data_IF_497347572542
#
_entry.id   IF_497347572542
#
_cell.length_a   1.000
_cell.length_b   1.000
_cell.length_c   1.000
_cell.angle_alpha   90.00
_cell.angle_beta   90.00
_cell.angle_gamma   90.00
#
_symmetry.space_group_name_H-M   'P 1'
#
loop_
_entity.id
_entity.type
_entity.pdbx_description
1 polymer ?
#
# COMPACT_ATOMS: atom_id res chain seq x y z
N UNK A 1 -20.15 -33.50 -79.92
CA UNK A 1 -21.06 -32.10 -79.89
C UNK A 1 -20.22 -32.09 -78.31
N UNK A 2 -20.34 -30.81 -77.72
CA UNK A 2 -20.30 -29.76 -76.44
C UNK A 2 -19.89 -31.13 -75.38
N UNK A 3 -19.54 -30.73 -74.14
CA UNK A 3 -18.65 -30.38 -73.81
C UNK A 3 -19.58 -29.13 -72.34
N UNK A 4 -19.39 -29.31 -71.26
CA UNK A 4 -18.15 -29.14 -70.22
C UNK A 4 -18.85 -28.83 -69.12
N UNK A 5 -18.25 -28.62 -67.84
CA UNK A 5 -18.20 -28.03 -66.24
C UNK A 5 -18.93 -27.87 -65.40
N UNK A 6 -19.43 -28.21 -64.78
CA UNK A 6 -19.04 -27.80 -63.28
C UNK A 6 -19.97 -26.80 -63.14
N UNK A 7 -20.63 -26.70 -61.97
CA UNK A 7 -20.59 -25.74 -60.70
C UNK A 7 -20.95 -25.49 -59.67
N UNK A 8 -20.98 -25.42 -58.29
CA UNK A 8 -20.45 -25.75 -56.98
C UNK A 8 -21.88 -25.21 -56.03
N UNK A 9 -22.09 -26.38 -55.27
CA UNK A 9 -23.67 -25.54 -54.67
C UNK A 9 -23.10 -24.63 -53.56
N UNK A 10 -23.67 -23.74 -53.34
CA UNK A 10 -23.13 -22.17 -52.71
C UNK A 10 -24.35 -21.89 -52.16
N UNK A 11 -24.89 -21.19 -51.06
CA UNK A 11 -25.79 -20.65 -50.47
C UNK A 11 -25.79 -19.86 -50.56
N UNK A 12 -27.27 -20.02 -50.90
CA UNK A 12 -28.45 -18.80 -51.33
C UNK A 12 -28.69 -17.70 -50.24
N UNK A 13 -27.56 -16.64 -50.25
CA UNK A 13 -27.67 -15.47 -49.74
C UNK A 13 -28.72 -14.66 -50.67
N UNK A 14 -30.12 -14.50 -50.73
CA UNK A 14 -30.81 -13.68 -51.29
C UNK A 14 -30.56 -11.94 -51.54
N UNK A 15 -30.47 -11.77 -51.63
CA UNK A 15 -29.92 -10.01 -52.00
C UNK A 15 -31.05 -9.78 -52.97
N UNK A 16 -32.16 -9.18 -52.70
CA UNK A 16 -32.84 -8.62 -53.35
C UNK A 16 -32.46 -7.09 -54.20
N UNK A 17 -31.97 -6.89 -55.18
CA UNK A 17 -31.99 -5.30 -55.35
C UNK A 17 -32.98 -4.58 -56.54
N UNK A 18 -33.57 -3.02 -56.16
CA UNK A 18 -33.94 -2.40 -56.78
C UNK A 18 -35.17 -2.26 -56.15
N UNK A 19 -35.43 -1.20 -55.23
CA UNK A 19 -36.24 0.19 -55.57
C UNK A 19 -35.63 1.19 -54.45
N UNK A 20 -34.70 2.25 -55.37
CA UNK A 20 -34.82 3.65 -54.33
C UNK A 20 -35.48 4.16 -55.33
N UNK A 21 -36.69 5.25 -54.38
CA UNK A 21 -37.34 6.87 -54.44
C UNK A 21 -38.85 6.35 -54.55
N UNK A 22 -39.32 6.64 -53.58
CA UNK A 22 -40.36 7.87 -53.15
C UNK A 22 -40.77 7.62 -51.57
N UNK A 23 -40.01 8.87 -50.98
CA UNK A 23 -40.21 9.18 -49.69
C UNK A 23 -41.97 10.35 -50.11
N UNK A 24 -43.16 9.72 -50.04
CA UNK A 24 -44.19 10.02 -49.49
C UNK A 24 -44.57 9.75 -48.26
N UNK A 25 -44.14 11.04 -47.57
CA UNK A 25 -44.60 11.62 -46.23
C UNK A 25 -45.71 10.84 -45.50
N UNK A 26 -45.63 9.66 -44.64
CA UNK A 26 -46.45 9.22 -43.60
C UNK A 26 -46.61 9.68 -42.11
N UNK A 27 -45.88 10.77 -42.35
CA UNK A 27 -45.96 11.29 -40.74
C UNK A 27 -47.38 12.73 -40.35
N UNK A 28 -48.14 12.39 -40.99
CA UNK A 28 -49.46 13.23 -40.68
C UNK A 28 -51.01 12.02 -40.51
N UNK A 29 -50.64 10.47 -40.68
CA UNK A 29 -51.24 9.61 -40.81
C UNK A 29 -50.98 8.98 -39.03
N UNK A 30 -49.82 8.68 -38.91
CA UNK A 30 -49.74 8.25 -37.72
C UNK A 30 -49.69 9.35 -36.25
N UNK A 31 -49.84 9.89 -36.18
CA UNK A 31 -50.28 11.47 -35.36
C UNK A 31 -51.62 10.95 -34.76
N UNK A 32 -52.38 11.14 -36.04
CA UNK A 32 -54.02 11.11 -35.38
C UNK A 32 -54.55 9.59 -34.95
N UNK A 33 -53.35 8.79 -33.90
CA UNK A 33 -53.96 7.77 -32.84
C UNK A 33 -54.08 9.03 -31.75
N UNK A 34 -55.49 8.88 -31.71
CA UNK A 34 -56.52 9.27 -30.90
C UNK A 34 -56.12 9.85 -29.48
N UNK A 35 -56.44 11.47 -29.58
CA UNK A 35 -56.20 12.13 -28.44
C UNK A 35 -56.77 11.43 -27.05
N UNK A 36 -57.64 10.76 -27.67
CA UNK A 36 -58.88 10.05 -26.42
C UNK A 36 -57.87 9.13 -25.94
N UNK A 37 -57.15 8.38 -26.57
CA UNK A 37 -56.09 7.54 -25.95
C UNK A 37 -55.45 7.20 -24.70
N UNK A 38 -54.71 8.66 -25.49
CA UNK A 38 -53.66 9.39 -24.99
C UNK A 38 -54.41 10.23 -23.45
N UNK A 39 -55.14 10.30 -23.61
CA UNK A 39 -55.98 10.91 -22.62
C UNK A 39 -56.59 9.93 -21.62
N UNK A 40 -57.38 8.45 -21.96
CA UNK A 40 -57.07 7.78 -21.06
C UNK A 40 -56.11 7.25 -20.18
N UNK A 41 -54.69 7.11 -21.23
CA UNK A 41 -53.47 6.90 -20.42
C UNK A 41 -53.07 8.26 -19.54
N UNK A 42 -53.54 9.15 -19.35
CA UNK A 42 -53.14 10.14 -18.90
C UNK A 42 -54.43 10.33 -17.29
N UNK A 43 -55.52 9.99 -17.90
CA UNK A 43 -56.49 9.60 -16.94
C UNK A 43 -56.92 8.35 -16.01
N UNK A 44 -55.48 7.60 -16.87
CA UNK A 44 -55.15 6.01 -15.80
C UNK A 44 -54.16 6.22 -14.79
N UNK A 45 -54.99 7.32 -13.63
CA UNK A 45 -54.09 7.17 -12.78
C UNK A 45 -53.26 5.92 -11.73
N UNK A 46 -51.93 5.79 -12.58
CA UNK A 46 -51.16 4.99 -12.12
C UNK A 46 -51.40 5.64 -10.34
N UNK A 47 -52.50 4.28 -9.90
CA UNK A 47 -52.58 4.07 -8.07
C UNK A 47 -50.99 3.72 -7.99
N UNK A 48 -50.09 4.62 -8.06
CA UNK A 48 -48.99 4.40 -7.63
C UNK A 48 -48.88 3.98 -6.06
N UNK A 49 -49.62 3.13 -5.63
CA UNK A 49 -49.06 2.73 -4.32
C UNK A 49 -47.64 3.06 -3.83
N UNK A 50 -47.49 4.73 -3.36
CA UNK A 50 -46.60 4.67 -2.61
C UNK A 50 -46.63 4.02 -1.35
N UNK A 51 -46.33 3.22 -1.40
CA UNK A 51 -46.07 2.46 -0.28
C UNK A 51 -44.57 2.93 0.76
N UNK A 52 -45.27 3.87 1.08
CA UNK A 52 -44.40 4.82 2.18
C UNK A 52 -43.37 3.61 2.57
N UNK A 53 -42.19 3.47 2.38
CA UNK A 53 -40.80 2.97 2.98
C UNK A 53 -41.12 3.06 4.36
N UNK A 54 -41.46 2.15 4.92
CA UNK A 54 -40.75 2.75 6.76
C UNK A 54 -39.59 3.12 7.02
N UNK A 55 -39.99 4.28 7.70
CA UNK A 55 -38.37 4.92 8.01
C UNK A 55 -37.23 4.01 8.26
N UNK A 56 -36.07 4.01 7.23
CA UNK A 56 -35.02 3.27 7.86
C UNK A 56 -34.27 4.33 8.70
N UNK A 57 -33.84 3.59 9.84
CA UNK A 57 -32.82 4.41 10.63
C UNK A 57 -31.78 4.40 9.56
N UNK A 58 -31.12 5.41 10.00
CA UNK A 58 -29.94 5.50 9.09
C UNK A 58 -28.45 4.78 9.26
N UNK A 59 -28.28 3.81 10.41
CA UNK A 59 -27.46 2.55 10.29
C UNK A 59 -27.39 1.71 9.58
N UNK A 60 -28.88 1.51 9.31
CA UNK A 60 -29.67 0.29 8.51
C UNK A 60 -29.39 0.32 6.76
N UNK A 61 -29.56 1.66 6.30
CA UNK A 61 -29.46 1.99 5.13
C UNK A 61 -28.26 1.79 4.40
N UNK A 62 -26.69 1.61 4.81
CA UNK A 62 -25.75 1.37 3.80
C UNK A 62 -26.02 -0.30 4.44
N UNK A 63 -26.12 -0.95 4.65
CA UNK A 63 -26.35 -2.33 5.30
C UNK A 63 -27.11 -3.43 3.81
N UNK A 64 -27.53 -2.75 3.05
CA UNK A 64 -28.15 -3.38 2.22
C UNK A 64 -27.66 -3.46 0.93
N UNK A 65 -26.79 -2.53 0.59
CA UNK A 65 -26.07 -2.18 -0.56
C UNK A 65 -24.99 -3.18 -0.79
N UNK A 66 -25.31 -4.55 -0.51
CA UNK A 66 -24.82 -5.86 -1.41
C UNK A 66 -23.84 -5.71 -2.93
N UNK A 67 -23.24 -4.52 -3.19
CA UNK A 67 -22.85 -4.45 -4.34
C UNK A 67 -21.25 -5.37 -3.97
N UNK A 68 -21.68 -6.36 -5.02
CA UNK A 68 -20.53 -7.56 -5.07
C UNK A 68 -19.12 -6.60 -5.33
N UNK A 69 -18.52 -5.93 -4.53
CA UNK A 69 -17.44 -5.44 -5.12
C UNK A 69 -16.10 -6.12 -5.64
N UNK A 70 -15.05 -6.14 -6.19
CA UNK A 70 -14.38 -7.11 -6.84
C UNK A 70 -12.81 -7.04 -5.77
N UNK A 71 -12.74 -8.46 -5.68
CA UNK A 71 -11.37 -8.64 -4.85
C UNK A 71 -10.57 -7.59 -5.42
N UNK A 72 -9.63 -6.87 -4.17
CA UNK A 72 -8.36 -5.77 -5.13
C UNK A 72 -7.16 -6.93 -5.03
N UNK A 73 -6.47 -7.49 -4.83
CA UNK A 73 -6.01 -8.66 -5.32
C UNK A 73 -6.00 -9.19 -6.50
N UNK A 74 -4.76 -8.63 -7.31
CA UNK A 74 -5.00 -8.72 -8.71
C UNK A 74 -4.21 -10.28 -9.34
N UNK A 75 -5.37 -11.32 -8.83
CA UNK A 75 -4.19 -12.52 -9.88
C UNK A 75 -4.29 -13.08 -11.13
N UNK A 76 -3.29 -12.77 -12.23
CA UNK A 76 -3.09 -12.61 -12.93
C UNK A 76 -2.06 -13.71 -13.60
N UNK A 77 -2.09 -14.74 -12.32
CA UNK A 77 -1.06 -15.98 -13.01
C UNK A 77 -1.70 -17.10 -14.49
N UNK A 78 -2.94 -17.09 -14.24
CA UNK A 78 -3.54 -17.50 -15.37
C UNK A 78 -3.48 -17.10 -16.95
N UNK A 79 -2.93 -15.94 -16.69
CA UNK A 79 -2.84 -15.75 -18.48
C UNK A 79 -1.44 -15.55 -18.78
N UNK A 80 -1.88 -15.58 -20.21
CA UNK A 80 -0.67 -15.82 -21.12
C UNK A 80 0.64 -14.55 -21.03
N UNK A 81 1.74 -14.64 -20.64
CA UNK A 81 3.06 -13.93 -21.25
C UNK A 81 2.87 -13.31 -22.19
N UNK A 82 2.89 -11.71 -22.28
CA UNK A 82 2.81 -11.41 -23.67
C UNK A 82 4.33 -11.02 -24.20
N UNK A 83 4.15 -11.70 -25.78
CA UNK A 83 5.49 -11.70 -26.02
C UNK A 83 5.61 -9.97 -27.24
N UNK A 84 4.58 -9.20 -27.31
CA UNK A 84 4.69 -8.19 -27.91
C UNK A 84 4.50 -7.05 -27.27
N UNK A 85 5.44 -6.28 -27.36
CA UNK A 85 5.02 -4.78 -26.74
C UNK A 85 3.76 -4.28 -26.27
N UNK A 86 3.12 -4.53 -27.15
CA UNK A 86 1.58 -3.81 -27.54
C UNK A 86 0.77 -5.10 -27.12
N UNK A 87 0.17 -5.40 -26.02
CA UNK A 87 -1.08 -6.22 -25.45
C UNK A 87 -2.46 -6.05 -24.83
N UNK A 88 -3.45 -6.61 -25.11
CA UNK A 88 -4.32 -6.35 -24.37
C UNK A 88 -4.58 -6.84 -23.02
N UNK A 89 -4.56 -5.97 -21.89
CA UNK A 89 -4.38 -6.53 -20.34
C UNK A 89 -5.10 -7.19 -20.10
N UNK A 90 -6.18 -7.53 -20.72
CA UNK A 90 -7.22 -8.54 -19.98
C UNK A 90 -6.83 -9.65 -20.29
N UNK A 91 -6.26 -10.10 -21.21
CA UNK A 91 -5.69 -11.66 -21.78
C UNK A 91 -4.22 -11.81 -21.24
N UNK A 92 -3.15 -10.83 -20.73
CA UNK A 92 -1.68 -10.85 -20.68
C UNK A 92 -1.63 -10.61 -19.31
N UNK A 93 -0.63 -11.01 -18.80
CA UNK A 93 0.12 -10.80 -17.56
C UNK A 93 0.36 -9.60 -17.07
N UNK A 94 0.72 -9.16 -16.55
CA UNK A 94 1.53 -7.77 -15.90
C UNK A 94 3.20 -8.07 -16.47
N UNK A 95 3.57 -7.20 -17.18
CA UNK A 95 4.96 -7.39 -17.39
C UNK A 95 6.00 -6.96 -15.81
N UNK A 96 6.83 -7.91 -15.82
CA UNK A 96 7.68 -7.47 -14.44
C UNK A 96 8.56 -6.92 -14.87
N UNK A 97 9.49 -5.65 -14.47
CA UNK A 97 9.89 -4.99 -14.66
C UNK A 97 11.49 -4.87 -14.00
N UNK A 98 12.97 -4.83 -13.82
CA UNK A 98 13.78 -4.67 -12.96
C UNK A 98 13.79 -3.69 -12.41
N UNK A 99 14.27 -3.27 -11.34
CA UNK A 99 14.13 -2.04 -10.59
C UNK A 99 15.13 -0.96 -11.11
N UNK A 100 16.06 -1.05 -12.39
CA UNK A 100 16.64 -0.26 -12.90
C UNK A 100 15.72 0.21 -13.84
N UNK A 101 15.53 -0.63 -14.66
CA UNK A 101 14.30 -0.29 -15.75
C UNK A 101 13.30 0.24 -15.41
N UNK A 102 12.59 -0.21 -14.35
CA UNK A 102 11.20 0.57 -14.14
C UNK A 102 12.08 2.31 -13.76
N UNK A 103 13.01 2.53 -13.45
CA UNK A 103 13.65 3.91 -12.91
C UNK A 103 13.90 4.42 -13.94
N UNK A 104 14.53 4.05 -15.14
CA UNK A 104 14.49 4.35 -16.49
C UNK A 104 13.65 4.93 -17.27
N UNK A 105 12.51 4.23 -17.19
CA UNK A 105 11.49 4.31 -17.68
C UNK A 105 10.76 5.81 -17.16
N UNK A 106 10.97 5.80 -15.79
CA UNK A 106 10.15 6.83 -15.10
C UNK A 106 11.02 7.72 -15.82
N UNK A 107 12.18 8.26 -15.98
CA UNK A 107 13.16 9.14 -16.15
C UNK A 107 12.85 9.21 -17.07
N UNK A 108 12.48 8.83 -18.43
CA UNK A 108 12.27 8.81 -20.09
C UNK A 108 11.34 9.72 -19.37
N UNK A 109 9.89 9.42 -19.20
CA UNK A 109 8.48 10.31 -18.98
C UNK A 109 9.03 11.37 -18.52
N UNK A 110 9.57 11.72 -17.41
CA UNK A 110 10.08 12.93 -16.97
C UNK A 110 10.89 14.17 -18.04
N UNK A 111 11.22 13.72 -18.84
CA UNK A 111 12.47 14.05 -19.69
C UNK A 111 11.76 15.92 -19.91
N UNK A 112 12.62 16.66 -20.25
CA UNK A 112 12.40 18.06 -20.26
C UNK A 112 11.28 18.25 -21.53
N UNK A 113 11.35 16.65 -22.73
CA UNK A 113 10.11 17.57 -23.61
C UNK A 113 8.74 17.26 -23.12
N UNK A 114 8.93 16.15 -21.81
CA UNK A 114 7.55 15.40 -21.55
C UNK A 114 6.76 16.39 -20.56
N UNK A 115 7.44 15.79 -19.57
CA UNK A 115 6.73 16.47 -18.52
C UNK A 115 7.21 16.86 -17.82
N UNK A 116 8.73 17.30 -17.95
CA UNK A 116 9.90 18.71 -17.53
C UNK A 116 10.01 18.66 -15.84
N UNK A 117 9.98 17.70 -14.78
CA UNK A 117 10.14 17.25 -14.02
C UNK A 117 11.17 16.32 -13.48
N UNK A 118 12.69 16.68 -13.28
CA UNK A 118 13.44 15.82 -13.70
C UNK A 118 13.64 15.42 -12.18
N UNK A 119 12.82 16.21 -11.15
CA UNK A 119 13.41 15.75 -9.69
C UNK A 119 11.94 15.08 -8.96
N UNK A 120 11.19 14.71 -9.83
CA UNK A 120 10.12 14.12 -9.40
C UNK A 120 10.64 12.83 -8.07
N UNK A 121 9.27 12.61 -7.24
CA UNK A 121 9.60 11.85 -5.97
C UNK A 121 9.40 10.44 -6.96
N UNK A 122 9.82 9.47 -6.56
CA UNK A 122 9.77 7.67 -6.69
C UNK A 122 8.79 7.52 -5.38
N UNK A 123 8.10 7.12 -5.56
CA UNK A 123 6.99 6.47 -5.10
C UNK A 123 6.81 5.17 -5.06
N UNK A 124 6.58 4.05 -4.06
CA UNK A 124 6.17 2.73 -4.31
C UNK A 124 5.15 2.44 -3.43
N UNK A 125 4.38 1.61 -4.11
CA UNK A 125 3.11 1.15 -4.10
C UNK A 125 3.36 -0.17 -3.10
N UNK A 126 3.15 -0.81 -2.27
CA UNK A 126 2.99 -2.07 -1.93
C UNK A 126 1.98 -2.51 -1.15
N UNK A 127 1.54 -3.44 -2.56
CA UNK A 127 0.43 -4.49 -1.75
C UNK A 127 0.42 -6.03 -0.51
N UNK A 128 0.23 -5.49 0.35
CA UNK A 128 0.41 -6.43 1.64
C UNK A 128 -0.95 -7.74 1.63
N UNK A 129 -0.94 -8.65 1.92
CA UNK A 129 -1.68 -9.96 2.29
C UNK A 129 -2.06 -10.03 4.08
N UNK A 130 -2.33 -8.60 4.11
CA UNK A 130 -2.82 -8.53 6.20
C UNK A 130 -3.78 -9.84 6.74
N UNK A 131 -4.06 -10.91 6.33
CA UNK A 131 -4.32 -11.87 6.84
C UNK A 131 -3.40 -12.04 8.18
N UNK A 132 -3.82 -12.24 9.44
CA UNK A 132 -3.23 -13.38 10.56
C UNK A 132 -2.73 -14.23 10.48
N UNK A 133 -2.44 -14.76 11.54
CA UNK A 133 -1.94 -16.62 12.02
C UNK A 133 -3.54 -17.39 11.84
N UNK A 134 -4.57 -16.66 12.54
CA UNK A 134 -5.91 -17.29 12.38
C UNK A 134 -6.45 -16.50 11.29
N UNK A 135 -7.15 -17.50 10.41
CA UNK A 135 -7.88 -17.14 9.11
C UNK A 135 -8.93 -15.90 9.57
N UNK A 136 -9.49 -15.88 10.79
CA UNK A 136 -10.56 -14.80 10.88
C UNK A 136 -10.07 -13.47 11.90
N UNK A 137 -8.28 -13.55 11.89
CA UNK A 137 -8.31 -12.42 12.27
C UNK A 137 -6.86 -11.88 10.77
N UNK A 138 -6.99 -10.12 11.12
CA UNK A 138 -6.18 -9.58 10.47
C UNK A 138 -5.34 -8.33 11.21
N UNK A 139 -4.05 -8.10 10.46
CA UNK A 139 -2.92 -7.67 11.25
C UNK A 139 -3.53 -5.78 11.10
N UNK A 140 -3.28 -5.51 12.06
CA UNK A 140 -3.81 -4.28 12.63
C UNK A 140 -3.37 -3.33 11.87
N UNK A 141 -3.83 -1.79 11.51
CA UNK A 141 -2.44 -0.94 10.85
C UNK A 141 -1.55 -0.36 11.15
N UNK A 142 -0.62 -0.28 11.05
CA UNK A 142 0.50 0.22 11.67
C UNK A 142 1.21 0.82 11.17
N UNK A 143 2.12 1.85 11.51
CA UNK A 143 3.17 3.23 11.10
C UNK A 143 4.75 2.76 12.00
N UNK A 144 5.56 2.20 10.81
CA UNK A 144 7.15 2.61 10.82
C UNK A 144 7.90 3.19 9.94
N UNK A 145 9.23 3.06 10.77
CA UNK A 145 9.97 4.02 9.83
C UNK A 145 10.91 2.74 9.29
N UNK A 146 11.59 3.02 7.88
CA UNK A 146 12.29 2.05 7.17
C UNK A 146 13.81 2.76 7.44
N UNK A 147 15.02 2.23 8.18
CA UNK A 147 16.19 2.30 8.15
C UNK A 147 16.85 2.18 6.50
N UNK A 148 17.80 3.45 5.93
CA UNK A 148 18.25 3.59 4.70
C UNK A 148 19.67 3.98 4.81
N UNK A 149 20.34 3.30 3.14
CA UNK A 149 21.50 3.50 3.45
C UNK A 149 21.59 4.74 2.52
N UNK A 150 21.17 5.31 1.41
CA UNK A 150 21.13 7.04 1.40
C UNK A 150 20.28 7.64 1.37
N UNK A 151 20.47 8.24 2.22
CA UNK A 151 19.50 9.51 2.50
C UNK A 151 19.21 10.48 1.41
N UNK A 152 17.98 10.94 1.00
CA UNK A 152 17.21 11.90 0.36
C UNK A 152 16.61 13.10 1.42
N UNK A 153 16.50 14.08 0.12
CA UNK A 153 15.16 15.22 1.13
C UNK A 153 13.70 15.06 0.87
N UNK A 154 13.12 14.55 2.13
CA UNK A 154 11.67 13.99 2.29
C UNK A 154 10.66 15.22 1.81
N UNK A 155 11.34 16.69 1.92
CA UNK A 155 11.11 17.87 2.21
C UNK A 155 9.83 18.76 3.39
N UNK A 156 9.99 17.43 4.44
CA UNK A 156 9.86 17.34 5.34
C UNK A 156 10.58 17.62 6.48
N UNK A 157 10.47 18.95 7.57
CA UNK A 157 11.28 19.47 8.44
C UNK A 157 10.61 17.92 9.99
N UNK A 158 11.31 17.54 9.72
CA UNK A 158 11.48 16.50 10.96
C UNK A 158 11.98 16.84 11.91
N UNK A 159 11.78 17.54 12.90
CA UNK A 159 11.67 17.56 14.62
C UNK A 159 11.31 16.45 15.68
N UNK A 160 12.84 15.86 16.12
CA UNK A 160 12.44 14.64 17.19
C UNK A 160 12.81 15.32 18.49
N UNK A 161 11.93 14.82 19.27
CA UNK A 161 12.26 15.20 21.01
C UNK A 161 12.53 13.62 21.39
N UNK A 162 13.31 13.64 22.15
CA UNK A 162 14.15 12.51 23.01
C UNK A 162 14.08 12.78 24.32
N UNK A 163 13.19 11.57 25.36
CA UNK A 163 12.83 11.78 26.87
C UNK A 163 13.89 10.61 27.47
N UNK A 164 14.45 11.59 28.39
CA UNK A 164 15.65 10.40 28.55
C UNK A 164 15.96 10.57 30.54
N UNK A 165 16.34 10.14 31.34
CA UNK A 165 17.08 10.26 32.57
C UNK A 165 18.19 10.46 32.62
N UNK A 166 19.18 9.31 32.15
CA UNK A 166 20.78 9.53 32.16
C UNK A 166 21.41 10.32 31.26
N UNK A 167 22.67 10.92 32.20
CA UNK A 167 23.21 12.16 31.28
C UNK A 167 23.94 11.47 30.63
N UNK A 168 24.62 9.81 30.19
CA UNK A 168 24.77 9.24 29.40
C UNK A 168 24.19 9.67 27.72
N UNK A 169 22.92 8.85 28.20
CA UNK A 169 22.12 9.01 26.99
C UNK A 169 21.50 10.47 26.87
N UNK A 170 21.63 11.03 27.25
CA UNK A 170 21.25 12.95 26.88
C UNK A 170 22.65 13.36 25.71
N UNK A 171 23.96 12.94 26.29
CA UNK A 171 24.87 13.31 25.67
C UNK A 171 25.05 12.40 23.89
N UNK A 172 24.36 11.29 23.98
CA UNK A 172 24.04 10.38 22.64
C UNK A 172 23.46 11.10 21.89
N UNK A 173 22.17 11.58 22.23
CA UNK A 173 20.91 11.71 22.07
C UNK A 173 21.25 13.11 21.07
N UNK A 174 22.04 14.11 21.65
CA UNK A 174 22.11 15.44 21.54
C UNK A 174 23.29 15.24 20.38
N UNK A 175 24.19 14.58 20.11
CA UNK A 175 25.55 14.47 19.26
C UNK A 175 24.49 13.72 18.14
N UNK A 176 23.78 12.64 18.36
CA UNK A 176 22.86 12.03 17.33
C UNK A 176 21.87 13.05 16.45
N UNK A 177 21.82 13.83 16.80
CA UNK A 177 21.16 15.42 16.49
C UNK A 177 19.65 15.90 16.17
N UNK A 178 19.36 14.92 17.88
CA UNK A 178 18.23 15.66 18.44
C UNK A 178 17.69 16.65 18.19
N UNK A 179 16.60 17.46 18.06
CA UNK A 179 16.02 18.75 18.13
C UNK A 179 16.06 19.17 19.56
N UNK A 180 15.44 18.35 20.56
CA UNK A 180 15.78 18.60 22.12
C UNK A 180 15.73 16.85 22.75
N UNK A 181 16.40 17.39 23.72
CA UNK A 181 16.57 15.99 24.78
C UNK A 181 16.28 16.72 26.03
N UNK A 182 15.40 16.08 26.75
CA UNK A 182 14.78 16.24 28.18
C UNK A 182 15.13 14.80 28.75
N UNK A 183 14.77 15.33 30.44
CA UNK A 183 14.30 14.29 31.34
C UNK A 183 12.72 14.83 32.06
N UNK A 184 12.91 14.58 33.42
CA UNK A 184 11.16 14.69 34.15
C UNK A 184 11.30 16.30 33.84
N UNK A 185 12.47 17.02 33.88
CA UNK A 185 11.74 18.79 33.69
C UNK A 185 11.22 18.99 32.47
N UNK A 186 11.34 18.51 31.15
CA UNK A 186 10.86 18.60 30.17
C UNK A 186 9.00 18.36 30.01
N UNK A 187 9.03 17.18 30.74
CA UNK A 187 7.81 16.89 30.98
C UNK A 187 6.93 17.35 31.74
N UNK A 188 7.14 18.34 33.09
CA UNK A 188 6.59 19.23 33.98
C UNK A 188 6.70 20.78 33.07
N UNK A 189 7.46 20.68 32.03
CA UNK A 189 7.23 22.25 31.17
C UNK A 189 6.24 22.24 30.04
N UNK A 190 6.23 20.95 29.48
CA UNK A 190 5.42 20.59 29.17
C UNK A 190 3.74 20.23 29.55
N UNK A 191 3.73 19.51 30.78
CA UNK A 191 2.55 19.65 31.30
C UNK A 191 2.07 21.03 31.32
N UNK A 192 2.79 22.01 32.04
CA UNK A 192 2.46 23.48 32.21
C UNK A 192 2.19 24.24 31.07
N UNK A 193 2.53 23.62 30.18
CA UNK A 193 2.30 24.34 28.46
C UNK A 193 3.47 25.28 27.85
N UNK A 194 4.32 25.24 28.54
CA UNK A 194 5.60 26.23 28.14
C UNK A 194 6.38 25.68 26.23
N UNK A 195 6.07 24.72 26.34
CA UNK A 195 6.38 23.55 25.07
C UNK A 195 5.14 22.92 24.65
N UNK A 196 4.87 22.84 23.34
CA UNK A 196 4.21 22.27 21.96
C UNK A 196 4.70 21.46 21.69
N UNK A 197 4.04 20.41 22.16
CA UNK A 197 4.20 18.61 21.43
C UNK A 197 3.91 18.77 20.07
N UNK A 198 2.68 19.42 19.51
CA UNK A 198 2.56 20.12 17.76
C UNK A 198 3.91 19.82 17.12
N UNK A 199 4.69 20.32 18.01
CA UNK A 199 5.54 21.22 16.60
C UNK A 199 6.58 19.88 16.42
N UNK A 200 6.68 18.93 17.25
CA UNK A 200 7.66 17.62 17.12
C UNK A 200 7.04 16.69 16.55
N UNK A 201 7.19 16.38 15.08
CA UNK A 201 7.35 14.89 14.53
C UNK A 201 7.10 14.02 15.12
N UNK A 202 8.42 13.46 15.60
CA UNK A 202 8.60 12.34 16.38
C UNK A 202 9.21 12.12 18.13
N UNK A 203 8.73 11.51 18.74
CA UNK A 203 8.92 11.62 20.01
C UNK A 203 9.61 9.90 20.14
N UNK A 204 10.49 10.12 21.10
CA UNK A 204 11.42 8.95 20.90
C UNK A 204 11.74 8.99 23.53
N UNK A 205 11.59 8.04 23.50
CA UNK A 205 11.88 7.58 24.82
C UNK A 205 12.80 6.42 25.40
N UNK A 206 13.74 6.63 26.08
CA UNK A 206 14.53 5.77 26.85
C UNK A 206 13.58 5.20 27.64
N UNK A 207 13.39 3.78 28.07
CA UNK A 207 12.67 2.72 29.18
C UNK A 207 12.88 2.88 30.41
N UNK A 208 13.61 4.49 30.62
CA UNK A 208 13.95 4.83 31.96
C UNK A 208 13.33 5.48 32.79
N UNK A 209 12.42 6.02 31.10
CA UNK A 209 11.69 7.74 31.83
C UNK A 209 10.23 7.22 31.58
N UNK A 210 9.41 6.18 30.74
CA UNK A 210 8.58 5.72 30.75
C UNK A 210 7.45 5.95 31.56
N UNK A 211 7.84 5.46 33.04
CA UNK A 211 7.03 5.89 34.15
C UNK A 211 6.59 7.44 34.46
N UNK A 212 7.23 8.37 34.15
CA UNK A 212 6.89 9.73 34.25
C UNK A 212 6.37 10.06 33.17
N UNK A 213 6.62 9.37 31.78
CA UNK A 213 6.09 9.86 30.78
C UNK A 213 4.31 9.35 30.73
N UNK A 214 3.83 8.87 31.14
CA UNK A 214 2.66 8.53 31.39
C UNK A 214 1.42 9.60 31.72
N UNK A 215 2.29 10.43 32.52
CA UNK A 215 1.46 11.62 32.68
C UNK A 215 1.38 12.23 31.31
N UNK A 216 1.79 12.80 30.48
CA UNK A 216 1.54 13.14 28.61
C UNK A 216 0.85 11.89 28.24
N UNK A 217 0.56 10.50 28.43
CA UNK A 217 -0.28 10.26 27.58
C UNK A 217 -1.38 10.66 27.26
N UNK A 218 -2.28 11.55 27.85
CA UNK A 218 -3.67 11.96 27.32
C UNK A 218 -3.14 13.13 26.11
N UNK A 219 -1.88 13.94 26.16
CA UNK A 219 -1.50 15.24 25.38
C UNK A 219 -1.15 14.21 24.26
N UNK A 220 0.19 12.81 24.52
CA UNK A 220 0.50 12.49 23.06
C UNK A 220 -0.39 11.67 22.41
N UNK A 221 -1.52 11.31 23.02
CA UNK A 221 -2.72 10.40 21.99
C UNK A 221 -2.30 9.36 20.93
N UNK A 222 -1.69 9.22 20.14
CA UNK A 222 -0.76 8.48 19.09
C UNK A 222 0.68 8.56 18.77
N UNK A 223 1.10 9.63 19.21
CA UNK A 223 2.29 9.83 19.13
C UNK A 223 3.02 9.36 20.42
N UNK A 224 2.33 8.59 21.05
CA UNK A 224 3.31 7.77 22.49
C UNK A 224 3.48 6.60 21.86
N UNK A 225 5.38 7.09 22.99
CA UNK A 225 6.23 5.53 22.93
C UNK A 225 5.74 4.20 22.61
N UNK A 226 6.27 3.66 21.66
CA UNK A 226 5.73 2.22 21.92
C UNK A 226 6.94 1.38 21.19
N UNK A 227 7.24 0.04 21.56
CA UNK A 227 8.27 -0.98 20.59
C UNK A 227 8.28 -1.50 19.92
N UNK A 228 6.44 -1.38 19.68
CA UNK A 228 6.15 -2.12 18.13
C UNK A 228 6.24 -0.97 16.96
N UNK A 229 5.91 0.16 17.45
CA UNK A 229 6.50 1.75 16.51
C UNK A 229 7.92 1.92 16.44
N UNK A 230 9.26 1.22 17.28
CA UNK A 230 10.61 1.48 17.57
C UNK A 230 11.02 3.07 17.74
N UNK A 231 9.71 3.40 18.40
CA UNK A 231 9.90 4.82 18.82
C UNK A 231 10.36 4.76 20.54
N UNK A 232 10.59 3.66 21.00
CA UNK A 232 11.06 3.25 22.38
C UNK A 232 12.04 2.21 22.58
N UNK A 233 13.27 2.51 22.98
CA UNK A 233 14.78 1.64 22.69
C UNK A 233 15.29 1.96 23.47
N UNK A 234 17.09 1.46 23.59
CA UNK A 234 18.23 1.92 24.42
C UNK A 234 19.16 2.19 23.27
N UNK A 235 19.19 2.14 22.33
CA UNK A 235 19.81 2.40 21.17
C UNK A 235 19.52 3.85 20.40
N UNK A 236 19.50 4.76 21.62
CA UNK A 236 19.19 6.25 20.94
C UNK A 236 19.93 6.61 19.87
N UNK A 237 21.30 6.61 19.28
CA UNK A 237 21.71 7.21 18.15
C UNK A 237 21.15 6.73 17.15
N UNK A 238 20.85 5.14 17.01
CA UNK A 238 20.68 4.65 16.01
C UNK A 238 18.91 4.52 15.44
N UNK A 239 18.64 5.04 16.73
CA UNK A 239 16.51 5.71 16.25
C UNK A 239 16.83 6.55 16.18
N UNK A 240 17.52 8.04 16.54
CA UNK A 240 17.68 9.31 15.97
C UNK A 240 17.64 9.09 14.51
N UNK A 241 18.76 8.30 14.17
CA UNK A 241 19.45 8.38 12.59
C UNK A 241 18.25 7.72 12.13
N UNK A 242 17.42 6.57 11.60
CA UNK A 242 16.53 6.08 11.60
C UNK A 242 15.21 7.51 11.34
N UNK A 243 15.07 7.60 12.14
CA UNK A 243 13.72 9.00 12.61
C UNK A 243 14.04 10.68 11.51
N UNK A 244 15.46 10.37 11.82
CA UNK A 244 16.02 11.85 10.94
C UNK A 244 15.56 11.14 9.64
N UNK A 245 16.61 10.49 9.02
CA UNK A 245 16.24 10.30 7.41
C UNK A 245 15.82 8.74 6.77
N UNK A 246 14.92 7.95 7.62
CA UNK A 246 14.61 6.90 7.27
C UNK A 246 12.88 7.22 6.26
N UNK A 247 12.54 6.27 6.09
CA UNK A 247 11.23 6.20 5.04
C UNK A 247 10.11 5.59 6.45
N UNK A 248 9.35 6.76 6.60
CA UNK A 248 7.85 6.66 7.02
C UNK A 248 6.97 5.68 6.18
N UNK A 249 6.28 4.75 6.84
CA UNK A 249 5.53 4.58 5.70
C UNK A 249 4.25 3.80 6.52
N UNK A 250 3.35 3.68 5.87
CA UNK A 250 2.00 3.36 6.75
C UNK A 250 1.13 2.51 6.01
N UNK A 251 1.16 1.38 6.58
CA UNK A 251 0.29 0.19 6.22
C UNK A 251 -1.03 -0.30 7.05
N UNK A 252 -2.14 0.70 5.76
CA UNK A 252 -3.45 1.23 5.99
C UNK A 252 -4.38 -0.27 4.91
N UNK A 253 -4.68 -1.05 6.09
CA UNK A 253 -6.00 -1.82 5.69
C UNK A 253 -7.17 -1.68 4.94
N UNK A 254 -7.61 -2.04 4.03
CA UNK A 254 -8.84 -1.60 3.12
C UNK A 254 -10.47 -1.30 4.05
N UNK A 255 -11.17 -0.62 3.99
CA UNK A 255 -12.28 -0.71 4.56
C UNK A 255 -13.24 -1.65 4.16
N UNK A 256 -13.18 -2.50 2.98
CA UNK A 256 -13.50 -3.09 2.75
C UNK A 256 -13.47 -4.82 2.55
N UNK A 257 -12.08 -4.40 2.23
CA UNK A 257 -11.48 -6.13 1.87
C UNK A 257 -10.08 -5.97 3.07
N UNK A 258 -10.24 -6.59 4.34
CA UNK A 258 -9.78 -6.32 5.45
C UNK A 258 -8.55 -7.01 5.17
N UNK A 259 -8.40 -8.10 4.15
CA UNK A 259 -7.38 -8.96 4.59
C UNK A 259 -6.43 -8.14 3.08
N UNK A 260 -6.79 -6.91 2.70
CA UNK A 260 -5.86 -6.15 1.89
C UNK A 260 -5.25 -5.45 2.57
N UNK A 261 -3.93 -5.00 2.64
CA UNK A 261 -3.17 -3.75 2.64
C UNK A 261 -2.40 -3.22 1.67
N UNK A 262 -2.51 -2.02 1.90
CA UNK A 262 -1.35 -0.69 1.08
C UNK A 262 -0.75 0.00 1.87
N UNK A 263 0.52 -0.48 1.17
CA UNK A 263 1.45 0.96 2.08
C UNK A 263 2.08 1.90 0.56
N UNK A 264 2.04 3.51 0.62
CA UNK A 264 2.62 4.22 -0.51
C UNK A 264 3.81 5.03 0.65
N UNK A 265 4.74 4.91 -0.17
CA UNK A 265 6.39 5.74 0.44
C UNK A 265 7.13 5.47 -0.79
N UNK A 266 7.97 7.24 -0.11
CA UNK A 266 8.47 7.85 -1.45
C UNK A 266 9.73 7.15 -1.03
N UNK A 267 10.86 6.75 -2.09
CA UNK A 267 11.76 6.19 -1.85
C UNK A 267 13.01 6.69 -1.90
N UNK A 268 13.03 7.71 -2.93
CA UNK A 268 14.07 8.53 -3.31
C UNK A 268 13.56 9.63 -4.30
N UNK A 269 14.26 10.41 -5.43
CA UNK A 269 13.98 11.45 -6.07
C UNK A 269 14.33 10.71 -7.58
N UNK A 270 14.23 11.45 -8.57
CA UNK A 270 14.49 10.30 -10.14
C UNK A 270 15.90 10.64 -9.95
N UNK A 271 16.66 11.94 -9.65
CA UNK A 271 17.73 12.63 -9.61
C UNK A 271 19.09 11.46 -9.19
N UNK A 272 18.89 11.09 -8.27
CA UNK A 272 19.21 9.94 -7.54
C UNK A 272 20.22 8.76 -8.04
N UNK A 273 20.95 8.27 -8.03
CA UNK A 273 21.40 6.92 -9.09
C UNK A 273 20.05 5.88 -8.75
N UNK A 274 20.42 4.92 -10.17
CA UNK A 274 19.41 3.71 -9.73
C UNK A 274 19.63 2.35 -8.90
N UNK A 275 20.89 3.03 -8.76
CA UNK A 275 21.43 1.72 -7.76
C UNK A 275 21.64 2.01 -5.95
N UNK A 276 21.60 3.13 -5.81
CA UNK A 276 21.16 4.31 -4.79
C UNK A 276 19.82 3.70 -4.38
N UNK A 277 18.56 4.05 -4.99
CA UNK A 277 17.47 3.96 -5.22
C UNK A 277 17.17 2.05 -4.96
N UNK A 278 17.69 1.51 -5.72
CA UNK A 278 17.31 -0.12 -5.54
C UNK A 278 18.07 -0.22 -4.20
N UNK A 279 18.79 -0.36 -3.61
CA UNK A 279 19.20 -0.51 -2.06
C UNK A 279 18.58 0.18 -1.57
N UNK A 280 17.80 1.44 -1.09
CA UNK A 280 16.56 1.92 -0.81
C UNK A 280 15.42 1.36 -0.46
N UNK A 281 15.28 0.70 -1.70
CA UNK A 281 13.99 0.09 -1.99
C UNK A 281 14.18 -1.38 -1.21
N UNK A 282 14.98 -2.36 -1.73
CA UNK A 282 15.57 -3.49 -0.98
C UNK A 282 15.51 -3.08 0.83
N UNK A 283 16.06 -2.68 1.54
CA UNK A 283 15.67 -1.85 2.58
C UNK A 283 14.36 -1.72 3.26
N UNK A 284 13.65 -0.91 2.72
CA UNK A 284 12.42 -0.72 2.50
C UNK A 284 11.35 -2.09 2.98
N UNK A 285 11.65 -3.09 2.05
CA UNK A 285 11.16 -4.48 1.78
C UNK A 285 11.55 -5.66 2.39
N UNK A 286 13.06 -5.42 3.22
CA UNK A 286 13.17 -6.16 4.44
C UNK A 286 12.33 -5.42 5.81
N UNK A 287 12.43 -4.46 5.62
CA UNK A 287 12.40 -3.59 6.89
C UNK A 287 10.40 -4.48 6.88
N UNK A 288 9.56 -3.82 5.73
CA UNK A 288 8.68 -4.44 5.97
C UNK A 288 7.83 -6.33 6.44
N UNK A 289 9.02 -6.78 5.70
CA UNK A 289 9.08 -8.23 5.72
C UNK A 289 9.34 -8.42 7.46
N UNK A 290 9.64 -7.89 7.93
CA UNK A 290 10.32 -8.18 9.77
C UNK A 290 8.60 -7.82 10.20
N UNK A 291 7.68 -7.37 10.06
CA UNK A 291 6.35 -7.10 10.27
C UNK A 291 5.47 -8.52 9.64
N UNK A 292 5.86 -9.53 8.69
CA UNK A 292 5.32 -10.40 8.62
C UNK A 292 4.67 -11.31 9.48
N UNK A 293 3.14 -11.15 9.59
CA UNK A 293 2.23 -12.40 10.66
C UNK A 293 3.34 -13.84 10.28
N UNK A 294 3.19 -14.53 11.68
CA UNK A 294 3.64 -15.90 11.15
C UNK A 294 2.93 -16.78 10.56
N UNK A 295 2.49 -16.70 9.78
CA UNK A 295 1.74 -17.62 8.83
C UNK A 295 2.40 -18.15 7.66
N UNK A 296 2.00 -18.81 6.60
CA UNK A 296 2.76 -19.32 5.68
C UNK A 296 1.85 -18.73 4.42
N UNK A 297 2.43 -18.88 3.21
CA UNK A 297 1.87 -18.08 2.37
C UNK A 297 2.57 -16.21 2.07
N UNK A 298 2.69 -15.63 1.01
CA UNK A 298 2.94 -14.21 0.71
C UNK A 298 2.59 -13.12 1.82
N UNK A 299 3.30 -12.45 2.06
CA UNK A 299 2.89 -11.17 2.90
C UNK A 299 2.82 -9.80 1.95
N UNK A 300 3.89 -9.68 1.07
CA UNK A 300 3.91 -9.05 -0.09
C UNK A 300 3.66 -9.81 -1.52
N UNK A 301 2.78 -9.22 -1.63
CA UNK A 301 1.95 -9.61 -2.71
C UNK A 301 2.33 -8.49 -4.16
N UNK A 302 2.45 -7.44 -4.05
CA UNK A 302 2.74 -7.06 -5.26
C UNK A 302 3.56 -5.43 -5.07
N UNK A 303 4.34 -5.35 -5.78
CA UNK A 303 5.34 -4.27 -5.89
C UNK A 303 5.14 -3.20 -6.86
N UNK A 304 4.35 -1.74 -6.83
CA UNK A 304 4.42 -1.16 -7.88
C UNK A 304 5.43 0.35 -7.55
N UNK A 305 6.34 0.54 -8.87
CA UNK A 305 6.71 2.10 -9.09
C UNK A 305 5.89 2.78 -9.70
N UNK A 306 5.97 4.37 -8.96
CA UNK A 306 4.96 5.67 -9.28
C UNK A 306 5.82 6.49 -9.11
N UNK A 307 5.99 7.92 -10.25
CA UNK A 307 6.62 9.35 -9.93
C UNK A 307 5.49 9.76 -10.91
N UNK A 308 4.80 10.47 -9.42
CA UNK A 308 3.85 11.91 -10.36
C UNK A 308 4.92 13.26 -10.86
N UNK A 309 4.50 13.31 -12.25
CA UNK A 309 3.06 13.19 -12.38
C UNK A 309 2.54 12.40 -13.41
N UNK A 310 3.58 11.09 -13.82
CA UNK A 310 3.11 10.12 -14.43
C UNK A 310 1.66 9.48 -13.96
N UNK A 311 1.50 8.53 -15.04
CA UNK A 311 0.07 7.67 -14.50
C UNK A 311 0.49 6.15 -14.73
N UNK A 312 1.70 6.36 -14.89
CA UNK A 312 2.16 4.79 -15.30
C UNK A 312 2.30 4.02 -13.78
N UNK A 313 2.42 3.11 -14.06
CA UNK A 313 2.38 2.15 -12.86
C UNK A 313 3.40 0.73 -13.02
N UNK A 314 4.52 0.90 -13.12
CA UNK A 314 5.44 -0.40 -13.39
C UNK A 314 5.78 -1.24 -12.20
N UNK A 315 5.58 -2.74 -12.76
CA UNK A 315 5.24 -3.75 -11.71
C UNK A 315 7.04 -4.24 -11.23
N UNK A 316 7.11 -4.54 -10.23
CA UNK A 316 8.43 -4.70 -9.68
C UNK A 316 8.20 -6.87 -9.02
N UNK A 317 9.27 -7.26 -9.50
CA UNK A 317 9.18 -8.78 -8.64
C UNK A 317 10.00 -7.85 -7.51
N UNK A 318 9.12 -8.22 -6.24
CA UNK A 318 9.30 -7.98 -4.70
C UNK A 318 10.54 -9.17 -4.37
N UNK A 319 10.40 -10.63 -4.64
CA UNK A 319 11.10 -11.86 -4.75
C UNK A 319 12.63 -11.89 -4.71
N UNK A 320 13.10 -10.91 -5.60
CA UNK A 320 14.49 -10.87 -5.69
C UNK A 320 15.27 -10.39 -4.02
N UNK A 321 14.95 -9.62 -3.31
CA UNK A 321 15.34 -8.92 -2.21
C UNK A 321 14.38 -10.10 -0.59
N UNK A 322 13.75 -10.28 -0.95
CA UNK A 322 13.05 -11.10 0.55
C UNK A 322 12.14 -12.33 0.05
N UNK A 323 12.15 -13.11 0.64
CA UNK A 323 11.64 -14.37 1.12
C UNK A 323 10.31 -14.73 0.12
N UNK A 324 9.92 -15.39 -0.61
CA UNK A 324 8.53 -15.53 -1.42
C UNK A 324 7.39 -16.03 -0.02
N UNK A 325 7.98 -17.30 0.44
CA UNK A 325 7.75 -18.08 1.26
C UNK A 325 8.16 -17.97 2.25
N UNK A 326 6.97 -17.74 3.63
CA UNK A 326 7.34 -18.33 5.03
C UNK A 326 7.24 -19.60 5.40
N UNK A 327 8.15 -20.91 5.69
CA UNK A 327 7.89 -21.91 6.04
C UNK A 327 7.77 -21.92 7.65
N UNK A 328 7.22 -22.55 8.23
CA UNK A 328 7.07 -22.25 10.06
C UNK A 328 8.33 -23.38 10.05
N UNK A 329 8.19 -24.73 9.45
CA UNK A 329 9.67 -25.29 9.53
C UNK A 329 10.81 -24.73 9.57
N UNK A 330 11.17 -24.13 8.65
CA UNK A 330 12.83 -23.23 8.52
C UNK A 330 12.89 -22.55 9.97
N UNK A 331 11.78 -21.49 10.13
CA UNK A 331 11.29 -20.70 11.44
C UNK A 331 11.70 -21.76 12.86
N UNK A 332 11.38 -22.79 13.34
CA UNK A 332 11.31 -23.60 14.16
C UNK A 332 12.79 -23.81 14.33
N UNK A 333 13.46 -23.99 13.44
CA UNK A 333 14.51 -24.87 13.13
C UNK A 333 15.56 -23.91 13.44
N UNK A 334 15.45 -22.31 12.47
CA UNK A 334 16.21 -21.18 13.21
C UNK A 334 16.09 -20.59 14.49
N UNK A 335 15.16 -21.05 15.16
CA UNK A 335 14.70 -20.80 16.86
C UNK A 335 15.35 -21.46 17.40
N UNK A 336 15.70 -23.33 17.10
CA UNK A 336 16.33 -23.86 17.93
C UNK A 336 17.85 -23.95 17.78
N UNK A 337 18.46 -23.46 17.11
CA UNK A 337 19.57 -22.92 16.57
C UNK A 337 19.98 -21.90 17.56
N UNK A 338 19.34 -20.40 17.18
CA UNK A 338 19.86 -19.36 18.41
C UNK A 338 19.70 -19.26 19.59
N UNK A 339 18.26 -20.67 19.79
CA UNK A 339 18.54 -20.97 21.40
C UNK A 339 19.44 -21.65 21.77
N UNK A 340 19.96 -22.68 21.22
CA UNK A 340 21.26 -23.55 21.45
C UNK A 340 22.34 -22.47 21.60
N UNK A 341 22.21 -21.65 21.04
CA UNK A 341 24.12 -20.29 20.78
C UNK A 341 23.46 -19.26 21.73
N UNK A 342 22.51 -19.50 22.19
CA UNK A 342 22.47 -18.33 23.67
C UNK A 342 22.02 -19.02 24.90
N UNK A 343 22.61 -20.52 24.93
CA UNK A 343 22.65 -21.19 26.09
C UNK A 343 24.23 -20.82 26.55
N UNK A 344 24.61 -20.43 27.72
CA UNK A 344 26.02 -20.45 28.11
C UNK A 344 26.38 -21.43 28.53
N UNK A 345 27.10 -22.26 27.75
CA UNK A 345 28.63 -23.29 28.61
C UNK A 345 28.46 -23.16 29.83
N UNK A 346 27.81 -24.55 30.22
CA UNK A 346 27.76 -25.15 32.09
C UNK A 346 29.27 -24.77 32.76
N UNK A 347 29.82 -24.19 33.28
CA UNK A 347 30.99 -24.62 33.82
C UNK A 347 31.48 -25.80 34.59
N UNK A 348 32.15 -26.62 33.51
CA UNK A 348 32.55 -28.07 33.89
C UNK A 348 33.35 -27.81 35.39
N UNK A 349 32.62 -28.97 36.29
CA UNK A 349 33.00 -29.00 37.64
C UNK A 349 34.44 -29.82 37.70
N UNK A 350 35.12 -28.53 37.76
CA UNK A 350 36.96 -29.42 38.04
C UNK A 350 36.57 -30.38 39.31
N UNK A 351 36.42 -32.11 38.10
CA UNK A 351 37.02 -33.40 38.95
C UNK A 351 38.27 -33.32 39.77
N UNK A 352 38.04 -33.02 41.36
CA UNK A 352 39.20 -33.06 41.98
C UNK A 352 39.89 -34.51 42.19
N UNK A 353 40.33 -34.65 41.70
CA UNK A 353 41.21 -36.17 41.77
C UNK A 353 42.85 -35.95 42.56
N UNK A 354 42.66 -37.36 43.87
CA UNK A 354 43.83 -36.82 44.55
C UNK A 354 45.29 -37.12 44.12
#
# INVERSE_FOLDING_TARGET
MQSILSSMRALALRQNPAESLRLLHLSAVSEAARKGTREKARKKKVKVEVKKVGFIPHNQRNKKINVKRADKHVDDSWKQVPKDDCYVGRYYRWPVYSVQEAIQCHRETHHPSMYNVPNAPLNVDIELNMQAEKITRFVDNFQRMAMIPHKFDHGEERKIIVFTKGNNEVLEAREAGASLVGGVELIKDITNGELLLSDYQYIIAHPNILAELVALRGLMKRKFPNPKSETLGTNLAEMIVKFSSGISYSAAKDEYQQNFGLITASVGTLDMDAQKLEDNIKFLLQDINTMRPKREGRFITRVLLKSPPSSEQLKIDPYVYVPEMWDKSTAKVKREETKKQTEPAEPQEAVASN
#
